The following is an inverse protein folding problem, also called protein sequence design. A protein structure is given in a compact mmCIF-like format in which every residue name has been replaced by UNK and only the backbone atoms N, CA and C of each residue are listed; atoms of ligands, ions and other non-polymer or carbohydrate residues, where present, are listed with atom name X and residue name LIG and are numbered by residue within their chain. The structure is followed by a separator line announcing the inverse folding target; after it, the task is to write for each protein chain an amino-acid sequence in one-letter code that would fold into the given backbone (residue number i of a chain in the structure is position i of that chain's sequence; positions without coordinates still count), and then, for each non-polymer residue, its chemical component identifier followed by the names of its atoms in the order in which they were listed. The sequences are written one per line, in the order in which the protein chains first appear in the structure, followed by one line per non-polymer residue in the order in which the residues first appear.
data_IF_518955994944
#
_entry.id   IF_518955994944
#
_cell.length_a   1.000
_cell.length_b   1.000
_cell.length_c   1.000
_cell.angle_alpha   90.00
_cell.angle_beta   90.00
_cell.angle_gamma   90.00
#
_symmetry.space_group_name_H-M   'P 1'
#
loop_
_entity.id
_entity.type
_entity.pdbx_description
1 polymer ?
#
# COMPACT_ATOMS: atom_id res chain seq x y z
N UNK A 1 -13.08 -35.14 -1.00
CA UNK A 1 -11.36 -34.83 -0.89
C UNK A 1 -11.57 -34.25 -0.19
N UNK A 2 -9.82 -35.25 0.17
CA UNK A 2 -9.01 -34.69 1.60
C UNK A 2 -9.11 -33.32 1.56
N UNK A 3 -9.01 -32.42 1.96
CA UNK A 3 -9.10 -31.04 2.17
C UNK A 3 -7.59 -31.32 3.20
N UNK A 4 -6.45 -30.35 2.61
CA UNK A 4 -5.32 -31.37 3.36
C UNK A 4 -5.17 -29.88 4.75
N UNK A 5 -4.74 -30.19 5.25
CA UNK A 5 -4.12 -29.42 6.83
C UNK A 5 -2.86 -28.81 6.16
N UNK A 6 -2.89 -28.21 5.02
CA UNK A 6 -1.95 -27.30 4.61
C UNK A 6 -1.44 -26.55 5.62
N UNK A 7 -1.87 -26.00 6.62
CA UNK A 7 -2.15 -24.56 7.60
C UNK A 7 -2.19 -24.47 8.84
N UNK A 8 -2.37 -25.65 9.59
CA UNK A 8 -2.39 -26.11 11.31
C UNK A 8 -3.61 -25.36 12.11
N UNK A 9 -4.33 -24.88 11.33
CA UNK A 9 -5.32 -24.20 11.67
C UNK A 9 -6.95 -24.93 11.12
N UNK A 10 -7.81 -25.49 12.26
CA UNK A 10 -9.03 -26.19 11.46
C UNK A 10 -9.96 -25.38 10.56
N UNK A 11 -10.08 -25.77 9.11
CA UNK A 11 -10.73 -25.56 8.31
C UNK A 11 -12.24 -24.17 8.97
N UNK A 12 -13.20 -25.33 9.80
CA UNK A 12 -14.25 -24.77 10.72
C UNK A 12 -14.04 -23.77 11.22
N UNK A 13 -12.59 -23.45 12.24
CA UNK A 13 -12.25 -22.50 13.28
C UNK A 13 -11.93 -21.43 12.44
N UNK A 14 -11.30 -21.47 11.33
CA UNK A 14 -11.16 -19.92 10.45
C UNK A 14 -11.96 -19.70 10.00
N UNK A 15 -13.11 -20.24 9.41
CA UNK A 15 -14.36 -19.76 8.85
C UNK A 15 -15.14 -19.04 9.74
N UNK A 16 -15.21 -19.41 10.88
CA UNK A 16 -16.09 -18.88 12.41
C UNK A 16 -15.65 -17.83 12.35
N UNK A 17 -14.60 -16.73 11.94
CA UNK A 17 -13.85 -15.93 11.86
C UNK A 17 -14.07 -14.86 11.25
N UNK A 18 -15.20 -15.17 10.13
CA UNK A 18 -15.05 -15.18 8.69
C UNK A 18 -16.50 -14.58 8.41
N UNK A 19 -17.03 -13.19 8.43
CA UNK A 19 -18.44 -12.52 8.02
C UNK A 19 -18.58 -12.42 6.28
N UNK A 20 -19.50 -13.37 5.91
CA UNK A 20 -19.28 -13.44 4.31
C UNK A 20 -20.72 -12.31 4.24
N UNK A 21 -20.23 -11.35 3.12
CA UNK A 21 -21.16 -10.58 2.66
C UNK A 21 -22.59 -11.52 1.86
N UNK A 22 -23.53 -10.79 1.41
CA UNK A 22 -24.60 -11.08 0.64
C UNK A 22 -24.03 -11.57 -0.52
N UNK A 23 -23.30 -11.70 -1.40
CA UNK A 23 -22.96 -11.62 -2.73
C UNK A 23 -21.24 -13.05 -2.43
N UNK A 24 -21.19 -13.66 -3.20
CA UNK A 24 -19.48 -14.33 -3.67
C UNK A 24 -18.90 -12.89 -3.75
N UNK A 25 -19.62 -12.09 -4.51
CA UNK A 25 -18.28 -11.17 -5.23
C UNK A 25 -18.47 -10.20 -4.26
N UNK A 26 -18.98 -10.19 -2.88
CA UNK A 26 -18.77 -9.12 -1.93
C UNK A 26 -17.38 -9.88 -0.90
N UNK A 27 -16.73 -8.86 -0.20
CA UNK A 27 -15.29 -8.61 0.91
C UNK A 27 -15.94 -9.64 2.00
N UNK A 28 -15.25 -10.91 2.34
CA UNK A 28 -15.70 -11.64 3.49
C UNK A 28 -14.44 -11.39 4.43
N UNK A 29 -15.76 -10.41 5.61
CA UNK A 29 -14.76 -9.86 6.38
C UNK A 29 -13.91 -10.96 7.46
N UNK A 30 -12.69 -10.88 7.74
CA UNK A 30 -11.82 -11.03 9.16
C UNK A 30 -12.49 -10.38 9.69
N UNK A 31 -13.26 -11.40 11.01
CA UNK A 31 -13.57 -10.94 12.42
C UNK A 31 -12.65 -11.20 13.72
N UNK A 32 -11.55 -11.71 13.01
CA UNK A 32 -10.87 -12.31 14.06
C UNK A 32 -9.55 -10.96 14.73
N UNK A 33 -8.30 -11.87 15.03
CA UNK A 33 -7.28 -10.51 15.69
C UNK A 33 -7.17 -9.92 14.37
N UNK A 34 -6.45 -8.73 14.32
CA UNK A 34 -5.84 -8.08 13.48
C UNK A 34 -4.63 -7.22 13.92
N UNK A 35 -3.46 -7.16 13.04
CA UNK A 35 -1.98 -6.46 13.25
C UNK A 35 -2.13 -5.06 13.34
N UNK A 36 -1.09 -4.30 14.22
CA UNK A 36 -1.32 -2.96 13.82
C UNK A 36 -1.85 -2.03 12.64
N UNK A 37 -1.40 -2.75 11.48
CA UNK A 37 -1.48 -2.07 10.30
C UNK A 37 -3.08 -2.43 9.65
N UNK A 38 -4.01 -3.01 10.33
CA UNK A 38 -5.29 -3.51 10.06
C UNK A 38 -5.40 -5.00 9.15
N UNK A 39 -4.64 -5.63 9.04
CA UNK A 39 -4.49 -6.93 8.07
C UNK A 39 -5.03 -7.86 9.56
N UNK A 40 -5.81 -8.82 9.16
CA UNK A 40 -6.12 -10.03 9.59
C UNK A 40 -5.38 -11.25 9.91
N UNK A 41 -4.93 -11.66 11.22
CA UNK A 41 -4.28 -12.27 11.17
C UNK A 41 -4.36 -13.57 12.38
N UNK A 42 -3.87 -15.04 12.15
CA UNK A 42 -4.25 -15.89 12.71
C UNK A 42 -3.37 -17.15 13.02
N UNK A 43 -3.27 -17.88 14.29
CA UNK A 43 -2.05 -18.61 14.80
C UNK A 43 -2.57 -20.00 14.06
N UNK A 44 -1.48 -20.64 13.08
CA UNK A 44 -1.56 -21.58 12.78
C UNK A 44 -0.44 -22.66 13.29
N UNK A 45 -0.15 -23.74 13.53
CA UNK A 45 0.53 -24.46 14.49
C UNK A 45 1.69 -23.64 15.14
N UNK A 46 1.24 -23.07 16.17
CA UNK A 46 1.61 -21.69 16.75
C UNK A 46 2.49 -20.68 16.10
N UNK A 47 2.38 -20.82 14.88
CA UNK A 47 3.11 -19.39 14.39
C UNK A 47 1.69 -18.13 13.74
N UNK A 48 2.10 -17.16 14.13
CA UNK A 48 1.24 -16.00 13.30
C UNK A 48 1.00 -16.14 12.28
N UNK A 49 -0.35 -15.74 11.10
CA UNK A 49 -0.09 -16.25 9.47
C UNK A 49 -1.05 -15.05 9.26
N UNK A 50 -0.56 -14.43 8.31
CA UNK A 50 -2.03 -13.29 7.83
C UNK A 50 -3.26 -14.28 7.24
N UNK A 51 -4.53 -13.94 7.31
CA UNK A 51 -5.44 -14.78 7.29
C UNK A 51 -5.93 -14.59 5.92
N UNK A 52 -5.37 -13.77 5.17
CA UNK A 52 -5.45 -13.63 3.57
C UNK A 52 -5.03 -14.49 2.92
N UNK A 53 -3.57 -14.47 3.50
CA UNK A 53 -2.71 -15.51 2.59
C UNK A 53 -3.28 -17.40 2.81
N UNK A 54 -3.85 -17.31 4.17
CA UNK A 54 -3.89 -18.52 4.48
C UNK A 54 -5.74 -18.93 3.43
N UNK A 55 -6.68 -18.11 3.70
CA UNK A 55 -7.87 -17.98 2.48
C UNK A 55 -7.29 -18.90 0.94
N UNK A 56 -6.05 -17.62 0.80
CA UNK A 56 -5.69 -18.03 -0.60
C UNK A 56 -5.01 -19.34 -0.77
N UNK A 57 -4.36 -19.61 0.02
CA UNK A 57 -3.71 -20.96 0.11
C UNK A 57 -4.67 -22.59 0.05
N UNK A 58 -5.25 -21.91 0.41
CA UNK A 58 -6.53 -23.01 0.81
C UNK A 58 -7.47 -23.65 -0.56
N UNK A 59 -7.52 -22.44 -1.45
CA UNK A 59 -8.40 -22.39 -2.77
C UNK A 59 -7.57 -22.30 -3.73
N UNK A 60 -6.09 -21.63 -4.03
CA UNK A 60 -5.12 -21.48 -5.57
C UNK A 60 -3.92 -22.30 -4.77
N UNK A 61 -3.64 -23.42 -3.09
CA UNK A 61 -2.17 -23.31 -3.04
C UNK A 61 -1.46 -22.48 -2.65
N UNK A 62 0.02 -22.57 -1.67
CA UNK A 62 0.74 -21.83 -1.87
C UNK A 62 1.62 -20.67 -2.51
N UNK A 63 1.09 -19.59 -1.82
CA UNK A 63 1.51 -18.17 -3.01
C UNK A 63 2.66 -18.13 -3.36
N UNK A 64 3.49 -17.55 -4.33
CA UNK A 64 4.86 -18.10 -4.37
C UNK A 64 5.46 -16.47 -4.42
N UNK A 65 4.16 -15.06 -4.66
CA UNK A 65 5.18 -14.06 -4.48
C UNK A 65 3.95 -13.24 -3.11
N UNK A 66 3.99 -12.05 -3.49
CA UNK A 66 2.90 -11.34 -2.36
C UNK A 66 2.09 -11.23 -2.50
N UNK A 67 0.74 -11.31 -2.00
CA UNK A 67 -0.85 -11.59 -1.58
C UNK A 67 -1.23 -9.93 -1.57
N UNK A 68 -1.87 -9.29 -2.95
CA UNK A 68 -2.56 -8.25 -2.90
C UNK A 68 -3.91 -8.30 -2.87
N UNK A 69 -4.80 -7.20 -2.55
CA UNK A 69 -6.41 -7.06 -2.10
C UNK A 69 -6.62 -6.19 -3.23
N UNK A 70 -6.95 -6.65 -4.32
CA UNK A 70 -7.79 -6.25 -5.22
C UNK A 70 -8.81 -5.23 -5.01
N UNK A 71 -9.83 -5.52 -3.99
CA UNK A 71 -10.57 -5.03 -3.03
C UNK A 71 -10.18 -3.80 -2.81
N UNK A 72 -8.85 -3.41 -1.89
CA UNK A 72 -8.12 -2.45 -0.81
C UNK A 72 -8.91 -2.92 0.71
N UNK A 73 -9.13 -3.72 0.67
CA UNK A 73 -9.44 -4.23 1.94
C UNK A 73 -8.87 -4.98 3.12
N UNK A 74 -8.14 -4.46 3.35
CA UNK A 74 -6.87 -5.45 4.34
C UNK A 74 -7.35 -6.46 5.21
N UNK A 75 -8.73 -6.35 5.99
CA UNK A 75 -9.15 -7.06 6.48
C UNK A 75 -9.86 -8.40 5.69
N UNK A 76 -9.85 -8.25 4.40
CA UNK A 76 -10.92 -8.99 3.59
C UNK A 76 -10.03 -10.26 3.10
N UNK A 77 -10.83 -11.43 3.26
CA UNK A 77 -10.58 -12.72 3.14
C UNK A 77 -10.70 -13.59 2.25
N UNK A 78 -11.99 -12.53 0.95
CA UNK A 78 -12.39 -13.69 -0.09
C UNK A 78 -11.36 -13.88 -1.03
N UNK A 79 -11.29 -14.89 -1.46
CA UNK A 79 -9.95 -15.34 -2.45
C UNK A 79 -10.11 -15.02 -3.57
N UNK A 80 -11.47 -14.88 -4.08
CA UNK A 80 -11.68 -14.05 -5.66
C UNK A 80 -11.01 -12.50 -5.23
N UNK A 81 -10.88 -11.79 -4.24
CA UNK A 81 -10.25 -10.55 -4.30
C UNK A 81 -8.86 -10.34 -3.86
N UNK A 82 -8.07 -11.49 -3.91
CA UNK A 82 -6.36 -11.80 -3.65
C UNK A 82 -6.49 -12.22 -4.29
N UNK A 83 -5.00 -11.51 -5.23
CA UNK A 83 -4.04 -11.49 -6.00
C UNK A 83 -2.67 -12.24 -5.58
N UNK A 84 -1.90 -12.97 -6.52
CA UNK A 84 -0.30 -13.41 -6.12
C UNK A 84 0.16 -12.32 -7.53
N UNK A 85 1.04 -11.70 -6.69
CA UNK A 85 1.90 -10.84 -7.20
C UNK A 85 3.25 -10.73 -7.40
N UNK A 86 3.62 -10.20 -8.21
CA UNK A 86 5.51 -10.02 -7.94
C UNK A 86 5.65 -8.62 -6.69
N UNK A 87 6.75 -8.44 -5.75
CA UNK A 87 6.62 -7.29 -5.54
C UNK A 87 7.24 -6.27 -6.05
N UNK A 88 7.35 -5.88 -7.47
CA UNK A 88 6.93 -4.91 -8.92
C UNK A 88 5.66 -4.10 -8.94
N UNK A 89 4.97 -5.66 -9.47
CA UNK A 89 3.95 -5.18 -9.39
C UNK A 89 2.83 -4.85 -8.55
N UNK A 90 3.08 -5.44 -7.34
CA UNK A 90 2.02 -4.65 -6.31
C UNK A 90 3.07 -3.50 -6.19
N UNK A 91 3.64 -2.89 -5.96
CA UNK A 91 4.06 -1.48 -6.01
C UNK A 91 3.84 -0.86 -6.92
N UNK A 92 3.22 -1.47 -8.21
CA UNK A 92 2.49 -0.54 -9.28
C UNK A 92 1.17 -0.46 -9.34
N UNK A 93 0.52 -1.35 -8.62
CA UNK A 93 -0.97 -1.65 -8.19
C UNK A 93 -1.36 -0.80 -7.37
N UNK A 94 -0.11 -0.21 -6.06
CA UNK A 94 -0.25 0.16 -5.07
C UNK A 94 -0.92 1.73 -5.39
N UNK A 95 -2.47 2.30 -5.45
CA UNK A 95 -2.96 3.65 -5.75
C UNK A 95 -1.53 4.38 -5.19
N UNK A 96 -1.10 5.08 -6.18
CA UNK A 96 0.15 5.95 -5.82
C UNK A 96 -0.76 7.03 -5.34
N UNK A 97 -0.10 7.25 -3.97
CA UNK A 97 -1.04 7.89 -2.84
C UNK A 97 -0.57 9.02 -2.96
N UNK A 98 -1.29 9.36 -4.52
CA UNK A 98 -2.09 10.79 -5.23
C UNK A 98 -3.28 11.30 -4.08
N UNK A 99 -2.83 11.89 -3.04
CA UNK A 99 -3.87 12.60 -2.28
C UNK A 99 -4.71 14.04 -3.09
N UNK A 100 -5.40 13.84 -3.18
CA UNK A 100 -6.28 14.79 -4.57
C UNK A 100 -5.36 16.22 -4.26
N UNK A 101 -4.82 16.13 -3.63
CA UNK A 101 -4.18 17.38 -2.79
C UNK A 101 -3.13 17.02 -2.24
N UNK A 102 -2.13 17.83 -2.23
CA UNK A 102 -0.93 18.09 -1.87
C UNK A 102 -1.22 18.61 -0.04
N UNK A 103 -0.05 18.82 0.77
CA UNK A 103 -0.29 19.28 1.91
C UNK A 103 -0.18 20.24 2.05
N UNK A 104 -0.07 21.03 1.19
CA UNK A 104 -0.54 22.87 0.68
C UNK A 104 -1.17 23.21 -0.32
N UNK A 105 -2.54 22.20 -0.25
CA UNK A 105 -3.85 22.14 -0.91
C UNK A 105 -3.70 21.68 -2.60
N UNK A 106 -2.71 22.08 -3.06
CA UNK A 106 -2.64 22.23 -4.46
C UNK A 106 -3.25 20.75 -5.28
N UNK A 107 -3.96 20.64 -6.02
CA UNK A 107 -4.58 19.72 -6.83
C UNK A 107 -3.35 18.60 -7.33
N UNK A 108 -3.28 17.20 -7.06
CA UNK A 108 -2.33 16.35 -7.46
C UNK A 108 -2.92 15.75 -8.74
N UNK A 109 -3.06 16.51 -9.57
CA UNK A 109 -3.69 15.69 -10.96
C UNK A 109 -3.17 16.38 -12.30
N UNK A 110 -2.93 15.71 -13.62
CA UNK A 110 -2.78 16.25 -15.01
C UNK A 110 -0.73 16.49 -14.35
N UNK A 111 -1.27 18.13 -15.11
CA UNK A 111 0.23 18.63 -15.38
C UNK A 111 1.11 19.13 -13.71
N UNK A 112 0.23 19.27 -13.08
CA UNK A 112 0.48 19.61 -11.14
C UNK A 112 1.60 18.33 -10.64
N UNK A 113 1.14 16.96 -11.47
CA UNK A 113 1.55 15.92 -11.07
C UNK A 113 2.54 15.56 -11.28
N UNK A 114 4.00 15.72 -11.12
CA UNK A 114 4.96 14.99 -11.58
C UNK A 114 5.98 13.67 -10.59
N UNK A 115 6.96 13.00 -12.02
CA UNK A 115 7.15 12.02 -10.75
C UNK A 115 9.03 12.47 -10.91
N UNK A 116 9.92 12.32 -9.89
CA UNK A 116 11.09 12.47 -9.73
C UNK A 116 12.16 11.46 -8.88
N UNK A 117 12.90 10.92 -9.54
CA UNK A 117 13.46 9.19 -8.62
C UNK A 117 12.46 8.64 -8.20
N UNK A 118 11.12 8.35 -9.05
CA UNK A 118 10.25 6.92 -8.17
C UNK A 118 9.43 7.68 -7.09
N UNK A 119 9.31 9.13 -6.67
CA UNK A 119 8.85 9.93 -5.95
C UNK A 119 7.35 10.57 -6.74
N UNK A 120 6.53 10.83 -6.41
CA UNK A 120 5.16 11.40 -6.48
C UNK A 120 5.11 13.08 -6.19
N UNK A 121 5.55 14.11 -7.08
CA UNK A 121 5.40 15.57 -5.76
C UNK A 121 4.23 16.37 -7.11
N UNK A 122 4.09 17.52 -6.27
CA UNK A 122 3.27 18.64 -6.91
C UNK A 122 4.04 19.40 -7.19
N UNK A 123 4.18 19.70 -8.44
CA UNK A 123 5.34 20.81 -9.67
C UNK A 123 5.07 22.16 -8.91
N UNK A 124 3.60 22.46 -8.61
CA UNK A 124 3.80 24.07 -7.80
C UNK A 124 4.48 24.02 -6.82
N UNK A 125 4.54 23.28 -5.24
CA UNK A 125 5.35 23.28 -4.83
C UNK A 125 6.70 23.13 -5.12
N UNK A 126 6.93 22.56 -5.87
CA UNK A 126 8.60 22.58 -6.35
C UNK A 126 8.85 23.71 -6.90
N UNK A 127 8.09 24.46 -7.69
CA UNK A 127 8.71 25.55 -8.40
C UNK A 127 8.09 27.10 -7.34
N UNK A 128 7.26 26.82 -6.71
CA UNK A 128 7.85 28.03 -5.54
C UNK A 128 8.95 27.56 -4.12
N UNK A 129 9.31 26.20 -4.19
CA UNK A 129 10.41 26.17 -3.27
C UNK A 129 11.87 26.39 -3.81
N UNK A 130 11.64 26.05 -5.45
CA UNK A 130 13.07 26.83 -6.20
C UNK A 130 12.84 28.16 -5.89
N UNK A 131 12.00 28.94 -6.24
CA UNK A 131 12.02 30.53 -6.47
C UNK A 131 12.25 30.91 -4.86
N UNK A 132 11.90 30.37 -3.52
CA UNK A 132 12.49 31.04 -2.48
C UNK A 132 13.68 30.91 -2.33
N UNK A 133 13.96 29.16 -2.86
CA UNK A 133 15.90 29.00 -2.51
C UNK A 133 16.61 30.28 -3.42
N UNK A 134 16.14 30.40 -4.47
CA UNK A 134 16.56 31.50 -5.32
C UNK A 134 16.85 32.51 -4.92
N UNK A 135 15.61 33.22 -3.69
CA UNK A 135 15.74 34.46 -3.54
C UNK A 135 16.18 34.56 -2.32
N UNK A 136 16.39 33.51 -1.43
CA UNK A 136 17.25 33.58 -0.21
C UNK A 136 18.83 33.50 -0.39
N UNK A 137 19.02 32.83 -2.02
CA UNK A 137 20.38 32.70 -2.00
C UNK A 137 21.16 33.90 -3.20
N UNK A 138 20.34 34.36 -3.77
CA UNK A 138 20.63 35.66 -4.47
C UNK A 138 21.85 36.80 -3.63
N UNK A 139 20.85 36.94 -2.43
CA UNK A 139 21.75 38.14 -1.57
C UNK A 139 23.61 37.52 -1.40
N UNK A 140 23.23 36.46 -1.15
CA UNK A 140 24.61 35.80 -0.95
C UNK A 140 25.52 35.88 -2.06
N UNK A 141 25.10 35.97 -3.27
CA UNK A 141 25.74 36.23 -4.76
C UNK A 141 26.09 37.21 -4.51
N UNK A 142 25.65 38.17 -4.08
CA UNK A 142 26.07 39.96 -4.45
C UNK A 142 27.48 40.14 -3.23
N UNK A 143 26.89 39.52 -2.23
CA UNK A 143 28.32 39.82 -1.44
C UNK A 143 30.19 39.28 -1.71
N UNK A 144 30.56 37.96 -2.83
CA UNK A 144 31.27 37.89 -3.06
C UNK A 144 31.40 38.59 -4.62
N UNK A 145 31.23 39.10 -5.20
CA UNK A 145 32.12 39.94 -6.17
C UNK A 145 32.32 41.36 -5.24
N UNK A 146 32.37 41.86 -4.37
CA UNK A 146 32.72 43.40 -4.08
C UNK A 146 34.40 42.94 -3.22
N UNK A 147 34.79 41.74 -3.45
CA UNK A 147 36.25 41.06 -2.75
C UNK A 147 37.52 41.08 -3.89
N UNK A 148 37.52 41.49 -5.17
CA UNK A 148 38.33 41.89 -5.97
C UNK A 148 38.97 42.66 -6.67
N UNK A 149 39.33 43.55 -5.88
CA UNK A 149 39.47 44.86 -6.93
C UNK A 149 40.37 45.90 -5.92
N UNK A 150 41.24 45.29 -5.97
CA UNK A 150 42.64 46.54 -5.29
C UNK A 150 44.03 45.69 -5.78
#
# INVERSE_FOLDING_TARGET
MKVGRKHGIPWNLFWSHVRFGESYLDCWQWTGGTNGTGYGVTKCTGKQEYAHRVSYSWFFGTPLNEIDHVCRNRSCVNPIHLDDVTTTENSHRKPSCHKDKCTRGHAMTGYNLVQKNGAWMCRTCRVENTRRWRAKNADARKTTTTSSGI
#
